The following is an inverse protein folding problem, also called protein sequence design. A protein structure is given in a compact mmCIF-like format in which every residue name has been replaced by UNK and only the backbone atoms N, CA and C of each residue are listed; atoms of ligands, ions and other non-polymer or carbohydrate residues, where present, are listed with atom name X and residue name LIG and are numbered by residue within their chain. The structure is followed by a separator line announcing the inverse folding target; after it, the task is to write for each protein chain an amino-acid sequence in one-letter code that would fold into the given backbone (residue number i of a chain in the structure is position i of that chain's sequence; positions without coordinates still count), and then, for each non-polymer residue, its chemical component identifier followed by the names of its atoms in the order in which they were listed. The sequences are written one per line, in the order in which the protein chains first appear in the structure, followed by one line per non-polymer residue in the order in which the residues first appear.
data_IF_226561186497
#
_entry.id   IF_226561186497
#
_cell.length_a   1.000
_cell.length_b   1.000
_cell.length_c   1.000
_cell.angle_alpha   90.00
_cell.angle_beta   90.00
_cell.angle_gamma   90.00
#
_symmetry.space_group_name_H-M   'P 1'
#
loop_
_entity.id
_entity.type
_entity.pdbx_description
1 polymer ?
#
# COMPACT_ATOMS: atom_id res chain seq x y z
N UNK A 1 -3.48 10.95 32.22
CA UNK A 1 -2.35 12.25 31.88
C UNK A 1 -2.48 13.38 31.78
N UNK A 2 -2.47 14.13 32.92
CA UNK A 2 -2.82 15.64 32.31
C UNK A 2 -1.76 16.37 31.44
N UNK A 3 -2.24 16.43 29.92
CA UNK A 3 -1.38 17.47 29.43
C UNK A 3 -1.84 18.60 29.96
N UNK A 4 -1.28 19.75 29.53
CA UNK A 4 -1.91 20.86 29.58
C UNK A 4 -2.71 21.82 28.36
N UNK A 5 -3.61 20.82 27.59
CA UNK A 5 -4.27 20.96 26.75
C UNK A 5 -5.80 20.00 27.05
N UNK A 6 -7.16 21.13 26.51
CA UNK A 6 -8.14 20.27 26.08
C UNK A 6 -8.46 19.43 25.20
N UNK A 7 -8.41 17.90 25.41
CA UNK A 7 -8.60 16.93 24.13
C UNK A 7 -10.26 16.90 23.98
N UNK A 8 -10.94 17.17 23.40
CA UNK A 8 -12.11 17.10 22.69
C UNK A 8 -11.83 15.99 21.67
N UNK A 9 -12.77 14.72 22.08
CA UNK A 9 -12.91 13.79 21.11
C UNK A 9 -14.24 13.60 20.69
N UNK A 10 -14.15 13.64 19.06
CA UNK A 10 -15.42 13.21 18.71
C UNK A 10 -16.16 12.08 18.82
N UNK A 11 -17.84 11.92 19.54
CA UNK A 11 -18.22 11.32 19.71
C UNK A 11 -19.57 10.54 18.98
N UNK A 12 -19.37 11.13 17.74
CA UNK A 12 -20.12 11.11 17.00
C UNK A 12 -20.35 9.10 16.79
N UNK A 13 -21.38 9.23 16.31
CA UNK A 13 -21.62 7.81 15.57
C UNK A 13 -20.88 7.12 14.16
N UNK A 14 -20.99 8.48 13.57
CA UNK A 14 -20.48 8.49 11.96
C UNK A 14 -19.24 7.94 12.01
N UNK A 15 -19.20 7.26 10.72
CA UNK A 15 -17.63 6.61 10.92
C UNK A 15 -16.64 7.46 10.57
N UNK A 16 -17.01 8.49 9.38
CA UNK A 16 -16.40 9.23 8.87
C UNK A 16 -17.14 10.87 8.93
N UNK A 17 -16.98 11.58 9.09
CA UNK A 17 -17.43 12.96 9.52
C UNK A 17 -17.35 14.08 8.25
N UNK A 18 -18.93 14.67 7.87
CA UNK A 18 -18.37 15.68 6.78
C UNK A 18 -17.60 17.05 7.27
N UNK A 19 -17.47 17.75 5.77
CA UNK A 19 -16.45 18.86 6.37
C UNK A 19 -17.38 19.48 6.87
N UNK A 20 -18.73 19.84 6.91
CA UNK A 20 -19.94 20.99 7.99
C UNK A 20 -19.78 19.83 9.11
N UNK A 21 -19.81 18.79 9.40
CA UNK A 21 -19.58 18.22 11.08
C UNK A 21 -17.94 18.74 11.59
N UNK A 22 -17.38 18.62 10.82
CA UNK A 22 -15.73 19.36 11.26
C UNK A 22 -15.76 20.74 11.64
N UNK A 23 -16.41 21.15 10.98
CA UNK A 23 -16.43 22.69 10.85
C UNK A 23 -17.49 23.14 12.43
N UNK A 24 -18.68 22.30 12.71
CA UNK A 24 -18.95 22.52 13.24
C UNK A 24 -18.74 22.20 14.99
N UNK A 25 -17.61 21.16 14.88
CA UNK A 25 -17.13 20.77 16.24
C UNK A 25 -15.29 21.49 15.96
N UNK A 26 -15.01 22.23 15.40
CA UNK A 26 -14.08 23.25 15.45
C UNK A 26 -14.35 24.36 16.08
N UNK A 27 -15.88 24.75 16.34
CA UNK A 27 -16.32 25.73 16.83
C UNK A 27 -15.39 27.22 16.55
N UNK A 28 -15.68 27.90 17.96
CA UNK A 28 -14.83 29.44 17.76
C UNK A 28 -14.20 29.70 18.38
N UNK A 29 -13.62 28.40 19.55
CA UNK A 29 -12.21 28.02 20.13
C UNK A 29 -11.31 27.06 19.86
N UNK A 30 -10.16 26.80 19.23
CA UNK A 30 -9.47 25.79 18.94
C UNK A 30 -7.97 25.93 19.09
N UNK A 31 -7.61 25.09 19.47
CA UNK A 31 -6.01 25.11 18.76
C UNK A 31 -4.74 24.36 18.05
N UNK A 32 -5.22 22.84 18.04
CA UNK A 32 -4.87 21.97 17.33
C UNK A 32 -5.78 20.75 16.62
N UNK A 33 -5.93 20.33 15.62
CA UNK A 33 -6.60 19.27 15.06
C UNK A 33 -5.53 17.80 14.93
N UNK A 34 -6.48 16.86 15.17
CA UNK A 34 -5.60 15.59 14.58
C UNK A 34 -6.80 15.05 14.28
N UNK A 35 -6.81 14.88 12.61
CA UNK A 35 -7.36 14.51 12.08
C UNK A 35 -7.03 13.63 11.26
N UNK A 36 -8.17 12.70 10.74
CA UNK A 36 -8.37 11.28 9.89
C UNK A 36 -7.72 11.10 8.13
N UNK A 37 -7.37 9.93 8.09
CA UNK A 37 -6.70 9.66 6.20
C UNK A 37 -8.25 9.89 5.99
N UNK A 38 -9.19 9.97 6.11
CA UNK A 38 -10.75 9.81 5.51
C UNK A 38 -11.31 11.46 5.69
N UNK A 39 -10.56 12.20 5.70
CA UNK A 39 -11.21 13.90 6.02
C UNK A 39 -10.32 14.67 5.26
N UNK A 40 -11.43 15.25 4.17
CA UNK A 40 -10.49 15.90 3.50
C UNK A 40 -10.35 17.45 3.76
N UNK A 41 -9.02 17.28 4.15
CA UNK A 41 -8.75 19.12 4.71
C UNK A 41 -8.21 19.77 3.04
N UNK A 42 -8.96 20.61 3.36
CA UNK A 42 -9.07 21.69 1.80
C UNK A 42 -8.66 22.95 2.76
N UNK A 43 -9.46 23.70 1.24
CA UNK A 43 -9.67 25.50 1.69
C UNK A 43 -10.83 26.00 3.15
N UNK A 44 -11.91 24.69 2.93
CA UNK A 44 -13.15 24.86 3.89
C UNK A 44 -12.61 24.66 5.49
N UNK A 45 -11.82 23.96 5.54
CA UNK A 45 -11.59 22.66 6.71
C UNK A 45 -10.30 24.06 7.46
N UNK A 46 -9.34 24.43 6.70
CA UNK A 46 -8.02 25.27 6.95
C UNK A 46 -8.46 26.39 7.26
N UNK A 47 -9.20 26.98 6.60
CA UNK A 47 -10.26 28.67 6.45
C UNK A 47 -11.06 28.49 8.40
N UNK A 48 -11.73 27.52 8.30
CA UNK A 48 -12.32 27.08 9.80
C UNK A 48 -11.52 27.48 10.92
N UNK A 49 -10.39 26.35 10.72
CA UNK A 49 -9.36 26.19 11.90
C UNK A 49 -8.27 27.43 12.08
N UNK A 50 -8.56 28.28 10.91
CA UNK A 50 -7.37 29.68 11.33
C UNK A 50 -8.53 30.50 11.96
N UNK A 51 -9.72 30.71 11.65
CA UNK A 51 -10.82 31.58 12.30
C UNK A 51 -10.94 31.32 13.50
N UNK A 52 -10.92 30.29 14.10
CA UNK A 52 -10.97 29.68 15.97
C UNK A 52 -9.86 29.92 16.36
N UNK A 53 -8.78 30.18 15.80
CA UNK A 53 -7.53 30.73 16.80
C UNK A 53 -6.06 29.80 16.15
N UNK A 54 -6.07 28.85 15.76
CA UNK A 54 -5.16 27.16 15.69
C UNK A 54 -4.14 27.48 14.57
N UNK A 55 -2.81 26.94 14.71
CA UNK A 55 -1.58 27.40 14.40
C UNK A 55 -1.22 26.06 13.62
N UNK A 56 -1.80 24.81 14.06
CA UNK A 56 -1.58 23.34 13.64
C UNK A 56 -2.50 22.24 13.42
N UNK A 57 -2.32 21.44 12.10
CA UNK A 57 -2.79 20.16 12.19
C UNK A 57 -1.85 19.18 12.35
N UNK A 58 -2.42 17.65 12.46
CA UNK A 58 -1.95 16.43 12.54
C UNK A 58 -2.60 15.48 12.15
N UNK A 59 -2.15 14.93 10.77
CA UNK A 59 -2.95 13.82 10.22
C UNK A 59 -2.46 12.59 10.62
N UNK A 60 -3.09 11.48 11.10
CA UNK A 60 -3.24 10.45 11.79
C UNK A 60 -2.72 9.57 10.32
N UNK A 61 -2.05 9.59 9.43
CA UNK A 61 -1.37 8.88 8.60
C UNK A 61 -0.01 9.31 7.91
N UNK A 62 0.88 8.23 7.00
CA UNK A 62 1.31 8.21 6.02
C UNK A 62 1.45 9.42 5.29
N UNK A 63 0.60 8.93 4.47
CA UNK A 63 0.00 9.29 3.21
C UNK A 63 -0.49 11.02 3.47
N UNK A 64 -0.72 11.41 2.81
CA UNK A 64 -1.66 12.73 3.14
C UNK A 64 -2.36 13.07 1.87
N UNK A 65 -2.30 12.70 0.87
CA UNK A 65 -3.37 13.05 -0.46
C UNK A 65 -5.22 14.01 0.35
N UNK A 66 -4.98 13.17 1.13
CA UNK A 66 -6.43 14.45 1.79
C UNK A 66 -6.23 15.52 2.24
N UNK A 67 -4.67 15.92 2.36
CA UNK A 67 -4.41 17.44 2.78
C UNK A 67 -3.77 18.12 1.97
N UNK A 68 -4.37 19.48 1.88
CA UNK A 68 -3.96 20.79 1.20
C UNK A 68 -3.34 21.73 1.79
N UNK A 69 -1.73 21.13 1.66
CA UNK A 69 -0.60 21.60 2.42
C UNK A 69 -0.94 23.27 1.47
N UNK A 70 -0.98 23.53 0.28
CA UNK A 70 -0.76 24.91 -0.23
C UNK A 70 -2.69 25.66 1.11
N UNK A 71 -3.36 24.93 1.13
CA UNK A 71 -4.45 25.88 1.47
C UNK A 71 -3.72 26.12 3.18
N UNK A 72 -2.99 24.99 3.37
CA UNK A 72 -2.75 24.94 5.45
C UNK A 72 -1.65 26.38 5.43
N UNK A 73 -0.82 26.03 3.94
CA UNK A 73 0.47 27.35 3.82
C UNK A 73 -0.15 28.92 4.24
N UNK A 74 -1.40 28.69 3.04
CA UNK A 74 -2.29 30.31 3.10
C UNK A 74 -2.64 30.72 4.31
N UNK A 75 -3.15 29.59 5.37
CA UNK A 75 -3.92 30.20 6.63
C UNK A 75 -2.84 29.69 7.82
N UNK A 76 -1.28 30.23 7.67
CA UNK A 76 -0.38 29.73 8.67
C UNK A 76 -0.58 28.49 9.23
N UNK A 77 -1.21 27.56 9.08
CA UNK A 77 -1.43 26.47 9.94
C UNK A 77 -0.03 25.51 8.85
N UNK A 78 0.62 25.05 10.22
CA UNK A 78 1.12 24.05 10.41
C UNK A 78 1.14 22.84 10.47
N UNK A 79 1.34 21.74 9.15
CA UNK A 79 1.02 20.25 9.19
C UNK A 79 1.55 19.65 9.56
N UNK A 80 1.76 17.99 10.24
CA UNK A 80 2.51 16.96 10.62
C UNK A 80 1.71 16.02 10.12
N UNK A 81 2.49 14.85 10.04
CA UNK A 81 1.90 13.68 9.95
C UNK A 81 2.70 12.39 10.34
N UNK A 82 2.75 11.03 10.19
CA UNK A 82 3.16 10.14 11.22
C UNK A 82 4.08 8.76 10.24
N UNK A 83 5.30 9.66 9.37
CA UNK A 83 5.70 8.90 8.34
C UNK A 83 7.00 7.58 9.55
N UNK A 84 7.47 6.47 9.21
CA UNK A 84 7.74 5.84 9.68
C UNK A 84 7.40 4.60 10.67
N UNK A 85 6.57 5.07 11.65
CA UNK A 85 5.67 3.89 12.35
C UNK A 85 5.06 3.23 11.85
N UNK A 86 4.43 2.62 10.88
CA UNK A 86 3.64 1.72 9.73
C UNK A 86 4.36 0.84 8.63
N UNK A 87 5.71 1.37 8.70
CA UNK A 87 6.68 0.50 7.60
C UNK A 87 6.68 -0.51 7.57
N UNK A 88 6.95 -1.51 8.74
CA UNK A 88 7.08 -2.84 8.89
C UNK A 88 5.33 -3.80 9.01
N UNK A 89 4.32 -2.95 9.66
CA UNK A 89 3.37 -3.64 9.45
C UNK A 89 2.71 -3.32 7.98
N UNK A 90 2.81 -2.47 7.15
CA UNK A 90 2.12 -2.13 6.12
C UNK A 90 2.67 -3.04 5.06
N UNK A 91 4.25 -3.19 5.18
CA UNK A 91 4.69 -4.45 4.54
C UNK A 91 4.51 -5.91 4.93
N UNK A 92 4.36 -6.42 6.06
CA UNK A 92 3.86 -7.43 6.63
C UNK A 92 2.76 -7.69 5.98
N UNK A 93 1.69 -7.26 5.80
CA UNK A 93 0.28 -7.48 5.36
C UNK A 93 0.51 -7.46 3.86
N UNK A 94 1.41 -6.47 3.07
CA UNK A 94 1.49 -6.88 1.66
C UNK A 94 1.95 -8.07 1.38
N UNK A 95 3.36 -8.86 2.12
CA UNK A 95 3.96 -10.47 2.07
C UNK A 95 2.92 -11.01 2.59
N UNK A 96 1.82 -10.88 3.46
CA UNK A 96 1.22 -11.76 3.80
C UNK A 96 -0.16 -11.96 2.81
N UNK A 97 -0.49 -10.93 1.92
CA UNK A 97 -1.54 -11.06 0.42
C UNK A 97 -1.00 -11.76 -0.90
N UNK A 98 0.59 -11.04 -0.38
CA UNK A 98 1.32 -12.25 -1.86
C UNK A 98 1.27 -13.82 -1.38
N UNK A 99 1.35 -14.09 -0.17
CA UNK A 99 1.52 -15.34 0.02
C UNK A 99 -0.13 -15.88 0.36
N UNK A 100 -1.11 -14.89 0.75
CA UNK A 100 -2.63 -15.40 0.85
C UNK A 100 -3.11 -16.24 -0.96
N UNK A 101 -2.62 -14.96 -1.84
CA UNK A 101 -3.09 -15.45 -3.42
C UNK A 101 -1.81 -16.09 -3.61
N UNK A 102 -0.96 -16.18 -3.30
CA UNK A 102 -0.02 -17.55 -4.24
C UNK A 102 0.12 -19.03 -3.85
N UNK A 103 -0.88 -19.00 -2.35
CA UNK A 103 -1.29 -20.34 -1.56
C UNK A 103 -2.83 -20.27 -1.99
N UNK A 104 -3.60 -19.37 -2.63
CA UNK A 104 -5.12 -19.83 -2.37
C UNK A 104 -5.53 -19.87 -1.19
N UNK A 105 -5.36 -19.17 -0.20
CA UNK A 105 -5.52 -19.46 1.56
C UNK A 105 -6.82 -19.29 1.52
N UNK A 106 -7.58 -17.73 1.09
CA UNK A 106 -8.84 -17.70 1.12
C UNK A 106 -9.54 -18.57 0.64
N UNK A 107 -9.71 -18.95 0.10
CA UNK A 107 -10.61 -20.45 -1.28
C UNK A 107 -10.26 -21.81 -0.33
N UNK A 108 -9.18 -21.95 -0.03
CA UNK A 108 -9.03 -22.83 0.75
C UNK A 108 -9.85 -23.01 2.54
N UNK A 109 -10.00 -21.70 3.07
CA UNK A 109 -10.26 -21.64 4.10
C UNK A 109 -11.85 -21.65 3.64
N UNK A 110 -12.65 -21.08 2.68
CA UNK A 110 -13.73 -21.20 2.64
C UNK A 110 -14.26 -22.55 2.30
N UNK A 111 -13.37 -23.14 1.83
CA UNK A 111 -14.04 -24.24 0.87
C UNK A 111 -14.17 -25.18 2.04
N UNK A 112 -13.00 -25.34 3.17
CA UNK A 112 -12.72 -26.08 4.55
C UNK A 112 -14.08 -25.80 5.13
N UNK A 113 -14.59 -24.44 5.91
CA UNK A 113 -15.74 -23.99 6.18
C UNK A 113 -16.71 -24.30 6.01
N UNK A 114 -16.91 -24.50 4.65
CA UNK A 114 -17.94 -24.88 3.95
C UNK A 114 -18.59 -26.54 4.11
N UNK A 115 -17.71 -27.60 4.71
CA UNK A 115 -18.00 -28.90 4.63
C UNK A 115 -17.28 -29.56 3.35
N UNK A 116 -16.99 -29.07 2.69
CA UNK A 116 -16.00 -29.61 1.33
C UNK A 116 -14.98 -30.19 1.35
N UNK A 117 -14.56 -30.37 2.39
CA UNK A 117 -13.15 -31.21 2.66
C UNK A 117 -13.10 -32.75 2.74
N UNK A 118 -12.86 -33.25 2.13
CA UNK A 118 -13.33 -34.69 2.49
C UNK A 118 -11.65 -35.49 1.87
N UNK A 119 -11.09 -34.95 1.95
CA UNK A 119 -9.55 -35.22 2.11
C UNK A 119 -8.43 -34.75 1.21
N UNK A 120 -7.24 -35.42 1.13
CA UNK A 120 -6.14 -34.69 0.08
C UNK A 120 -6.40 -35.13 -1.06
N UNK A 121 -5.86 -34.34 -2.12
CA UNK A 121 -6.33 -34.55 -3.65
C UNK A 121 -4.79 -33.98 -4.45
N UNK A 122 -4.10 -34.37 -5.01
CA UNK A 122 -3.21 -33.99 -5.22
C UNK A 122 -3.31 -32.42 -6.58
N UNK A 123 -4.41 -32.00 -7.24
CA UNK A 123 -4.97 -30.95 -7.56
C UNK A 123 -5.76 -29.79 -6.90
N UNK A 124 -5.64 -30.10 -5.35
CA UNK A 124 -6.71 -29.45 -4.62
C UNK A 124 -5.92 -28.38 -4.06
N UNK A 125 -6.35 -26.77 -4.66
CA UNK A 125 -5.70 -25.69 -4.47
C UNK A 125 -4.00 -25.73 -4.70
N UNK A 126 -4.03 -26.30 -5.76
CA UNK A 126 -2.81 -25.99 -6.23
C UNK A 126 -2.22 -24.45 -6.58
N UNK A 127 -1.08 -24.16 -5.66
CA UNK A 127 -0.71 -22.86 -5.60
C UNK A 127 0.91 -22.75 -6.47
N UNK A 128 1.21 -21.66 -6.31
CA UNK A 128 2.25 -20.78 -7.28
C UNK A 128 3.37 -21.24 -5.79
N UNK A 129 4.70 -21.57 -6.29
CA UNK A 129 5.88 -21.46 -5.52
C UNK A 129 6.52 -20.17 -6.04
N UNK A 130 6.38 -19.47 -4.88
CA UNK A 130 7.59 -18.21 -5.13
C UNK A 130 9.12 -18.01 -4.99
N UNK A 131 9.61 -19.70 -4.29
CA UNK A 131 10.99 -19.55 -4.21
C UNK A 131 11.87 -19.48 -5.58
N UNK A 132 12.69 -18.70 -6.03
CA UNK A 132 13.20 -18.49 -7.48
C UNK A 132 12.31 -17.32 -8.56
N UNK A 133 11.55 -17.10 -8.15
CA UNK A 133 10.59 -16.32 -8.88
C UNK A 133 11.16 -14.90 -8.49
N UNK A 134 10.62 -13.89 -9.09
CA UNK A 134 10.94 -12.12 -9.50
C UNK A 134 9.64 -11.75 -8.56
N UNK A 135 10.24 -11.22 -7.26
CA UNK A 135 9.38 -9.76 -7.05
C UNK A 135 9.83 -8.62 -7.84
N UNK A 136 8.50 -8.06 -8.13
CA UNK A 136 7.93 -6.61 -8.60
C UNK A 136 7.90 -5.56 -7.61
N UNK A 137 8.68 -4.48 -7.60
CA UNK A 137 8.65 -3.43 -6.31
C UNK A 137 8.11 -1.95 -7.01
N UNK A 138 7.07 -1.48 -7.21
CA UNK A 138 6.76 -0.24 -7.49
C UNK A 138 6.76 0.39 -6.24
N UNK A 139 7.84 1.76 -6.15
CA UNK A 139 7.83 2.76 -5.61
C UNK A 139 8.49 1.89 -4.39
N UNK A 140 9.92 1.80 -4.52
CA UNK A 140 11.02 1.13 -3.62
C UNK A 140 11.68 2.40 -2.14
N UNK A 141 10.59 3.28 -1.63
CA UNK A 141 10.65 3.74 -0.34
C UNK A 141 10.65 2.84 0.97
N UNK A 142 10.16 3.35 1.81
CA UNK A 142 10.44 2.99 3.24
C UNK A 142 9.59 1.49 3.15
N UNK A 143 8.27 1.42 2.26
CA UNK A 143 7.74 0.14 3.22
C UNK A 143 7.83 -0.55 1.56
N UNK A 144 7.93 -0.23 0.51
CA UNK A 144 8.87 -1.43 -0.37
C UNK A 144 9.92 -1.65 -0.35
N UNK A 145 10.73 -0.92 0.04
CA UNK A 145 12.14 -1.55 0.67
C UNK A 145 11.93 -2.89 1.33
N UNK A 146 11.15 -2.23 2.69
CA UNK A 146 10.42 -3.44 3.81
C UNK A 146 9.61 -4.45 3.16
N UNK A 147 9.25 -4.38 2.39
CA UNK A 147 8.49 -5.63 1.45
C UNK A 147 9.34 -6.54 1.06
N UNK A 148 10.26 -6.06 -0.19
CA UNK A 148 11.48 -6.09 -0.71
C UNK A 148 12.11 -7.62 -0.12
N UNK A 149 12.63 -6.66 1.04
CA UNK A 149 13.13 -7.74 2.14
C UNK A 149 12.76 -8.70 2.26
N UNK A 150 11.59 -8.30 2.68
CA UNK A 150 10.87 -9.92 3.00
C UNK A 150 10.57 -10.70 1.92
N UNK A 151 10.07 -10.56 0.97
CA UNK A 151 10.15 -10.97 0.04
C UNK A 151 11.77 -11.87 -0.75
N UNK A 152 12.53 -11.12 -0.69
CA UNK A 152 13.90 -11.84 -0.67
C UNK A 152 14.28 -12.63 0.36
N UNK A 153 14.15 -12.04 1.02
CA UNK A 153 14.97 -13.17 2.54
C UNK A 153 14.37 -14.12 2.99
N UNK A 154 12.57 -14.43 3.10
CA UNK A 154 11.82 -14.93 3.38
C UNK A 154 11.34 -16.03 2.38
N UNK A 155 11.90 -15.54 1.27
CA UNK A 155 11.09 -16.42 0.12
C UNK A 155 11.96 -16.71 -1.16
N UNK A 156 12.82 -16.20 -0.94
CA UNK A 156 14.75 -16.34 -2.26
C UNK A 156 13.90 -15.89 -3.59
N UNK A 157 12.97 -14.75 -3.61
CA UNK A 157 12.55 -14.18 -4.77
C UNK A 157 13.63 -13.54 -5.33
N UNK A 158 13.82 -13.06 -6.70
CA UNK A 158 15.09 -12.11 -7.24
C UNK A 158 14.13 -10.73 -7.28
N UNK A 159 15.08 -9.92 -6.70
CA UNK A 159 14.16 -8.51 -7.01
C UNK A 159 13.91 -7.54 -8.39
N UNK A 160 13.29 -7.34 -9.02
CA UNK A 160 12.88 -5.87 -10.12
C UNK A 160 11.76 -5.25 -9.56
N UNK A 161 12.56 -3.47 -9.39
CA UNK A 161 11.94 -2.52 -9.06
C UNK A 161 12.26 -1.22 -9.59
N UNK A 162 10.79 -0.33 -9.47
CA UNK A 162 11.03 1.00 -9.94
C UNK A 162 10.77 1.81 -9.01
N UNK A 163 11.32 2.96 -9.27
CA UNK A 163 11.15 3.94 -8.28
C UNK A 163 12.09 5.37 -8.83
N UNK A 164 11.71 6.46 -8.60
CA UNK A 164 12.39 7.84 -9.28
C UNK A 164 13.85 8.27 -8.74
N UNK A 165 14.22 7.36 -7.50
CA UNK A 165 15.12 7.79 -6.60
C UNK A 165 15.67 6.05 -6.53
N UNK A 166 17.11 6.15 -6.51
CA UNK A 166 17.34 4.90 -6.32
C UNK A 166 17.82 4.03 -5.25
N UNK A 167 17.20 3.14 -5.00
CA UNK A 167 17.42 2.59 -3.25
C UNK A 167 18.81 1.82 -2.99
N UNK A 168 19.05 2.72 -2.84
CA UNK A 168 21.02 1.83 -2.54
C UNK A 168 21.16 1.12 -1.24
N UNK A 169 20.03 1.50 -0.29
CA UNK A 169 20.22 1.08 0.51
C UNK A 169 19.48 -0.68 0.02
N UNK A 170 18.74 -1.12 -0.37
CA UNK A 170 17.78 -2.10 -0.75
C UNK A 170 18.84 -2.91 -1.80
N UNK A 171 19.55 -2.40 -2.55
CA UNK A 171 20.56 -2.89 -3.39
C UNK A 171 21.55 -3.53 -2.81
N UNK A 172 22.16 -2.65 -1.54
CA UNK A 172 23.25 -3.63 -0.79
C UNK A 172 22.32 -4.73 0.12
N UNK A 173 21.82 -4.28 0.55
CA UNK A 173 21.20 -5.76 1.49
C UNK A 173 20.82 -6.56 0.73
N UNK A 174 20.20 -6.73 -0.90
CA UNK A 174 20.48 -7.70 -1.74
C UNK A 174 21.08 -8.40 -2.37
N UNK A 175 22.38 -7.71 -2.53
CA UNK A 175 23.82 -7.90 -2.56
C UNK A 175 24.61 -8.74 -1.73
N UNK A 176 24.48 -8.63 -0.40
CA UNK A 176 25.10 -8.76 0.91
C UNK A 176 23.62 -10.26 0.98
N UNK A 177 22.77 -10.51 0.97
CA UNK A 177 22.06 -11.53 0.82
C UNK A 177 22.64 -12.61 0.28
N UNK A 178 22.44 -12.21 -1.46
CA UNK A 178 23.05 -12.88 -2.16
C UNK A 178 24.40 -13.97 -2.35
N UNK A 179 25.12 -12.80 -1.82
CA UNK A 179 27.02 -13.60 -1.57
C UNK A 179 26.47 -14.58 0.28
N UNK A 180 25.61 -14.22 0.78
CA UNK A 180 25.72 -14.95 2.04
C UNK A 180 25.25 -16.57 1.26
N UNK A 181 23.81 -16.62 0.61
CA UNK A 181 23.38 -17.70 -0.43
C UNK A 181 24.38 -18.35 -0.90
N UNK A 182 25.05 -17.74 -1.76
CA UNK A 182 26.46 -18.64 -2.33
C UNK A 182 27.34 -19.25 -1.50
N UNK A 183 27.91 -18.46 -0.57
CA UNK A 183 28.51 -19.39 0.94
C UNK A 183 28.15 -20.00 1.04
N UNK A 184 26.91 -20.50 1.16
CA UNK A 184 25.74 -21.64 1.84
C UNK A 184 25.66 -22.98 0.82
N UNK A 185 26.49 -22.74 -0.36
CA UNK A 185 25.87 -23.28 -1.34
C UNK A 185 24.75 -23.41 -1.94
N UNK A 186 23.72 -22.00 -2.00
CA UNK A 186 22.22 -21.51 -2.58
C UNK A 186 22.55 -21.05 -3.32
N UNK A 187 21.58 -21.00 -5.09
CA UNK A 187 21.44 -20.35 -5.55
C UNK A 187 21.01 -18.51 -5.19
N UNK A 188 22.34 -17.89 -5.20
CA UNK A 188 22.25 -16.44 -5.31
C UNK A 188 21.06 -15.77 -5.48
N UNK A 189 19.86 -14.73 -5.14
CA UNK A 189 19.47 -14.18 -5.69
C UNK A 189 20.03 -12.83 -6.13
N UNK A 190 18.96 -12.07 -7.06
CA UNK A 190 20.04 -11.07 -8.28
C UNK A 190 18.51 -9.77 -7.44
N UNK A 191 19.30 -8.94 -7.94
CA UNK A 191 18.38 -7.78 -7.65
C UNK A 191 18.26 -6.53 -9.46
N UNK A 192 18.03 -6.13 -9.58
CA UNK A 192 17.48 -4.64 -10.54
C UNK A 192 16.74 -3.47 -10.65
N UNK A 193 17.10 -2.47 -10.63
CA UNK A 193 16.29 -1.35 -10.72
C UNK A 193 16.13 -1.39 -12.47
N UNK A 194 14.78 -1.12 -12.66
CA UNK A 194 14.37 -1.37 -14.07
C UNK A 194 14.08 0.09 -14.22
N UNK A 195 14.18 0.42 -15.55
CA UNK A 195 14.56 1.56 -16.07
C UNK A 195 13.27 2.50 -16.17
N UNK A 196 12.31 1.52 -16.56
CA UNK A 196 10.85 2.04 -16.62
C UNK A 196 9.84 0.85 -15.71
N UNK A 197 8.47 1.63 -15.21
CA UNK A 197 7.35 0.76 -14.39
C UNK A 197 7.02 -0.74 -15.61
N UNK A 198 6.94 -0.26 -16.62
CA UNK A 198 6.95 -1.30 -17.82
C UNK A 198 7.45 -2.89 -17.51
N UNK A 199 9.12 -2.14 -17.32
CA UNK A 199 9.89 -3.45 -17.53
C UNK A 199 9.37 -4.56 -16.07
N UNK A 200 9.16 -3.72 -14.86
CA UNK A 200 8.51 -4.31 -13.50
C UNK A 200 7.69 -5.49 -13.98
N UNK A 201 6.45 -4.76 -14.47
CA UNK A 201 5.13 -5.22 -14.82
C UNK A 201 5.28 -6.31 -15.81
N UNK A 202 6.25 -6.64 -16.71
CA UNK A 202 6.27 -7.61 -17.65
C UNK A 202 7.20 -8.61 -16.86
N UNK A 203 8.27 -8.54 -16.61
CA UNK A 203 9.02 -9.96 -15.93
C UNK A 203 8.64 -9.77 -14.35
N UNK A 204 8.47 -9.67 -13.70
CA UNK A 204 8.03 -9.76 -12.15
C UNK A 204 6.87 -10.77 -12.14
N UNK A 205 6.70 -11.80 -11.40
CA UNK A 205 5.64 -12.69 -10.58
C UNK A 205 4.98 -12.73 -10.15
N UNK A 206 5.24 -11.96 -8.81
CA UNK A 206 4.33 -11.06 -8.14
C UNK A 206 5.04 -9.37 -7.93
N UNK A 207 4.14 -8.47 -8.13
CA UNK A 207 3.90 -7.38 -8.15
C UNK A 207 3.45 -6.66 -6.96
N UNK A 208 4.04 -5.56 -6.03
CA UNK A 208 3.41 -5.07 -5.47
C UNK A 208 3.46 -3.61 -5.67
N UNK A 209 2.63 -2.80 -5.13
CA UNK A 209 2.24 -1.68 -5.47
C UNK A 209 2.69 -0.78 -3.85
N UNK A 210 3.74 0.25 -3.80
CA UNK A 210 3.62 1.09 -3.05
C UNK A 210 3.72 3.00 -3.11
N UNK A 211 3.17 3.42 -4.03
CA UNK A 211 3.51 4.74 -4.44
C UNK A 211 3.15 5.38 -3.65
N UNK A 212 3.22 7.06 -3.68
CA UNK A 212 2.58 8.06 -2.89
C UNK A 212 1.43 7.96 -4.14
N UNK A 213 0.23 8.27 -3.68
CA UNK A 213 -1.06 8.78 -4.57
C UNK A 213 -0.90 10.19 -4.73
N UNK A 214 -0.77 10.34 -5.97
CA UNK A 214 -0.65 12.20 -6.52
C UNK A 214 -1.12 11.63 -8.01
N UNK A 215 -1.16 12.84 -8.67
CA UNK A 215 -1.76 12.99 -10.23
C UNK A 215 -0.92 11.83 -10.62
N UNK A 216 -0.11 11.95 -10.81
CA UNK A 216 1.14 10.83 -11.65
C UNK A 216 0.79 9.50 -11.70
N UNK A 217 0.58 9.03 -10.37
CA UNK A 217 -0.14 7.43 -9.97
C UNK A 217 -1.48 7.16 -9.74
N UNK A 218 -2.22 8.16 -10.28
CA UNK A 218 -3.79 7.48 -9.97
C UNK A 218 -3.60 6.53 -11.70
N UNK A 219 -4.19 5.84 -11.38
CA UNK A 219 -4.73 4.97 -12.58
C UNK A 219 -3.25 4.45 -13.04
N UNK A 220 -2.03 4.37 -12.44
CA UNK A 220 -1.10 3.81 -12.83
C UNK A 220 -1.10 2.50 -13.10
N UNK A 221 -2.17 1.54 -12.52
CA UNK A 221 -2.26 0.28 -13.25
C UNK A 221 -3.61 0.20 -13.81
N UNK A 222 -3.27 0.71 -15.17
CA UNK A 222 -4.53 0.76 -16.24
C UNK A 222 -4.63 -0.46 -17.36
N UNK A 223 -5.48 -0.81 -17.92
CA UNK A 223 -5.97 -1.46 -19.15
C UNK A 223 -4.62 -2.29 -19.70
N UNK A 224 -3.98 -0.88 -20.27
CA UNK A 224 -2.48 -1.07 -20.94
C UNK A 224 -1.53 -1.64 -19.97
N UNK A 225 -1.53 -1.30 -18.78
CA UNK A 225 -0.81 -1.93 -17.55
C UNK A 225 -0.94 -3.40 -17.56
N UNK A 226 -1.39 -3.54 -17.38
CA UNK A 226 -2.48 -5.44 -16.64
C UNK A 226 -2.01 -5.87 -18.00
N UNK A 227 -2.41 -5.50 -19.15
CA UNK A 227 -2.31 -6.50 -20.47
C UNK A 227 -0.71 -6.53 -20.36
N UNK A 228 0.36 -5.77 -19.95
CA UNK A 228 1.68 -6.07 -20.57
C UNK A 228 1.97 -7.06 -19.09
N UNK A 229 1.64 -7.72 -18.06
CA UNK A 229 1.98 -8.64 -16.80
C UNK A 229 1.80 -9.58 -17.54
N UNK A 230 2.15 -10.59 -17.07
CA UNK A 230 2.22 -12.09 -16.89
C UNK A 230 0.83 -12.40 -16.54
N UNK A 231 -0.02 -13.47 -17.60
CA UNK A 231 -1.13 -13.92 -17.30
C UNK A 231 -1.69 -14.46 -16.16
N UNK A 232 -0.31 -14.89 -15.30
CA UNK A 232 -0.86 -15.70 -13.96
C UNK A 232 0.30 -14.74 -13.10
N UNK A 233 0.11 -13.18 -13.26
CA UNK A 233 1.09 -12.37 -11.82
C UNK A 233 -0.17 -12.24 -10.92
N UNK A 234 0.89 -12.12 -9.76
CA UNK A 234 0.06 -11.62 -8.58
C UNK A 234 0.18 -10.04 -8.16
N UNK A 235 -1.04 -9.32 -8.29
CA UNK A 235 -1.03 -8.10 -8.30
C UNK A 235 -1.45 -8.04 -6.46
N UNK A 236 -0.72 -6.80 -5.80
CA UNK A 236 -0.54 -6.85 -4.53
C UNK A 236 -0.71 -5.18 -4.46
N UNK A 237 -1.67 -4.74 -3.69
CA UNK A 237 -1.97 -3.42 -3.36
C UNK A 237 -1.99 -2.97 -1.60
N UNK A 238 -1.22 -2.38 -1.15
CA UNK A 238 -1.34 -1.56 -0.05
C UNK A 238 -0.66 -0.12 0.06
N UNK A 239 -1.46 0.17 -0.70
CA UNK A 239 -0.76 1.70 -0.83
C UNK A 239 -2.05 2.70 -1.18
N UNK A 240 -2.68 3.33 -2.14
CA UNK A 240 -4.00 3.78 -2.43
C UNK A 240 -4.72 2.98 -3.23
N UNK A 241 -6.34 2.40 -3.28
CA UNK A 241 -7.08 1.95 -4.41
C UNK A 241 -6.84 2.76 -5.90
N UNK A 242 -7.32 4.10 -5.62
CA UNK A 242 -7.15 4.93 -7.14
C UNK A 242 -5.80 4.97 -7.72
N UNK A 243 -4.62 4.16 -7.33
CA UNK A 243 -3.44 3.62 -8.07
C UNK A 243 -3.97 2.90 -8.72
N UNK A 244 -4.42 1.98 -8.74
CA UNK A 244 -5.14 0.83 -9.85
C UNK A 244 -6.60 1.69 -10.43
N UNK A 245 -6.89 1.40 -12.13
CA UNK A 245 -8.12 1.40 -11.98
C UNK A 245 -8.70 0.14 -12.14
N UNK A 246 -9.86 0.20 -11.18
CA UNK A 246 -10.26 -1.17 -10.43
C UNK A 246 -11.52 -1.83 -11.55
N UNK A 247 -12.30 -0.87 -12.29
CA UNK A 247 -12.80 -1.46 -13.66
C UNK A 247 -11.86 -1.94 -14.52
N UNK A 248 -11.00 -1.98 -14.62
CA UNK A 248 -10.37 -2.13 -15.55
C UNK A 248 -9.12 -3.77 -14.93
N UNK A 249 -9.24 -3.75 -13.65
CA UNK A 249 -9.19 -4.53 -13.02
C UNK A 249 -9.75 -5.87 -12.83
N UNK A 250 -10.91 -5.54 -12.70
CA UNK A 250 -12.23 -6.35 -12.62
C UNK A 250 -12.23 -7.18 -14.40
N UNK A 251 -12.06 -6.12 -15.39
CA UNK A 251 -12.24 -6.80 -16.48
C UNK A 251 -10.78 -8.19 -16.90
N UNK A 252 -9.73 -7.48 -16.29
CA UNK A 252 -8.89 -8.26 -16.03
C UNK A 252 -8.67 -9.76 -16.41
N UNK A 253 -9.26 -9.76 -14.64
CA UNK A 253 -9.29 -10.72 -13.96
C UNK A 253 -10.38 -11.84 -14.46
N UNK A 254 -11.65 -11.10 -15.25
CA UNK A 254 -12.47 -12.12 -15.71
C UNK A 254 -11.53 -13.02 -16.76
N UNK A 255 -10.89 -12.42 -17.75
CA UNK A 255 -10.48 -13.05 -18.91
C UNK A 255 -8.91 -13.51 -18.42
N UNK A 256 -8.28 -13.58 -17.53
CA UNK A 256 -7.21 -14.26 -17.07
C UNK A 256 -7.41 -15.17 -15.77
N UNK A 257 -7.82 -16.26 -15.80
CA UNK A 257 -8.46 -16.99 -14.54
C UNK A 257 -7.15 -17.26 -13.37
N UNK A 258 -5.79 -17.22 -13.99
CA UNK A 258 -4.86 -17.27 -12.91
C UNK A 258 -4.02 -16.22 -12.78
N UNK A 259 -4.42 -15.04 -13.25
CA UNK A 259 -4.00 -13.77 -12.56
C UNK A 259 -4.64 -13.75 -10.85
N UNK A 260 -4.07 -13.37 -10.32
CA UNK A 260 -4.59 -13.18 -8.82
C UNK A 260 -4.06 -11.85 -8.06
N UNK A 261 -4.94 -11.36 -7.75
CA UNK A 261 -4.79 -10.15 -6.44
C UNK A 261 -4.94 -10.45 -5.43
N UNK A 262 -4.46 -9.11 -4.75
CA UNK A 262 -4.37 -9.32 -3.02
C UNK A 262 -4.46 -7.46 -2.53
N UNK A 263 -5.45 -6.90 -2.14
CA UNK A 263 -5.74 -5.32 -2.02
C UNK A 263 -6.29 -5.29 -0.49
N UNK A 264 -5.73 -4.43 0.21
CA UNK A 264 -6.11 -3.71 0.82
C UNK A 264 -6.52 -2.41 1.28
N UNK A 265 -6.75 -1.76 -0.37
CA UNK A 265 -7.19 -0.73 -0.57
C UNK A 265 -8.21 -0.73 -1.86
N UNK A 266 -8.70 -0.16 -1.68
CA UNK A 266 -10.33 -0.16 -2.67
C UNK A 266 -10.19 1.91 -3.28
N UNK A 267 -10.79 1.96 -4.48
CA UNK A 267 -11.27 3.47 -5.36
C UNK A 267 -12.31 3.91 -4.56
N UNK A 268 -13.34 3.13 -4.08
CA UNK A 268 -14.18 3.49 -3.31
C UNK A 268 -14.27 3.10 -1.80
N UNK A 269 -13.43 2.86 -1.48
CA UNK A 269 -13.64 2.59 0.24
C UNK A 269 -14.52 3.31 0.70
N UNK A 270 -15.68 2.34 1.80
CA UNK A 270 -15.50 0.56 1.36
C UNK A 270 -16.66 -0.28 0.83
N UNK A 271 -17.16 1.17 -0.32
CA UNK A 271 -18.10 0.39 -1.58
C UNK A 271 -18.20 -0.22 -2.81
#
# INVERSE_FOLDING_TARGET
IEQDCRVEICTEKKTILSVEDIVALIGDKCDGVIGQLTEDWGEVLFSALSRAGRKAFSNMAVGYNNVDVNAANKYGIAVGNTPGVLTETTAELAASLSLAAARRIVEADEFMRAGRYDGWLPNLFVGNLLKGQTVGVIGAGRIGSAYARMMVEGFKMNLIYFDLYQSTRLEKFVTAYGEFLKANGEVPVTWRRASSMDEVLREADVISLHPVLDKTTFHLVNKESLKAMKKDAILINCSRGPVIDEAALVEHLKENPMFRVGLDVFEDEPY
#
